data_IF_209067448056
#
_entry.id   IF_209067448056
#
_cell.length_a   1.000
_cell.length_b   1.000
_cell.length_c   1.000
_cell.angle_alpha   90.00
_cell.angle_beta   90.00
_cell.angle_gamma   90.00
#
_symmetry.space_group_name_H-M   'P 1'
#
loop_
_entity.id
_entity.type
_entity.pdbx_description
1 polymer ?
#
# COMPACT_ATOMS: atom_id res chain seq x y z
N UNK A 1 -13.05 4.18 20.66
CA UNK A 1 -13.25 2.89 19.05
C UNK A 1 -12.31 2.05 19.04
N UNK A 2 -13.03 0.42 18.83
CA UNK A 2 -12.62 -0.30 18.73
C UNK A 2 -12.32 -0.80 16.94
N UNK A 3 -11.44 -0.90 16.59
CA UNK A 3 -10.43 -1.28 14.95
C UNK A 3 -10.92 -2.44 14.66
N UNK A 4 -11.82 -2.29 13.13
CA UNK A 4 -12.27 -3.64 13.11
C UNK A 4 -10.80 -4.15 11.65
N UNK A 5 -10.76 -5.54 11.86
CA UNK A 5 -9.79 -6.13 11.52
C UNK A 5 -8.47 -5.52 11.08
N UNK A 6 -8.00 -5.50 12.48
CA UNK A 6 -6.42 -5.57 13.31
C UNK A 6 -6.60 -7.23 13.26
N UNK A 7 -6.07 -7.80 11.90
CA UNK A 7 -5.70 -9.05 11.87
C UNK A 7 -4.05 -9.41 12.27
N UNK A 8 -3.99 -10.30 13.31
CA UNK A 8 -2.74 -9.82 14.07
C UNK A 8 -1.75 -11.06 13.20
N UNK A 9 -2.18 -11.25 12.47
CA UNK A 9 -1.44 -12.09 11.34
C UNK A 9 -0.81 -11.80 9.97
N UNK A 10 -1.79 -10.35 9.92
CA UNK A 10 -1.10 -9.46 8.81
C UNK A 10 -0.88 -8.22 9.45
N UNK A 11 0.60 -7.38 8.54
CA UNK A 11 0.96 -6.01 8.81
C UNK A 11 -0.25 -5.11 7.70
N UNK A 12 -1.13 -4.66 8.16
CA UNK A 12 -1.73 -3.29 7.49
C UNK A 12 -0.95 -2.19 6.92
N UNK A 13 -0.48 -1.93 6.12
CA UNK A 13 0.34 -1.29 5.39
C UNK A 13 0.47 -0.97 3.96
N UNK A 14 0.73 0.06 2.92
CA UNK A 14 0.98 -0.32 2.13
C UNK A 14 2.40 -0.46 1.58
N UNK A 15 2.75 -0.86 0.53
CA UNK A 15 4.68 -1.78 0.48
C UNK A 15 5.01 -0.77 0.61
N UNK A 16 5.19 0.08 -0.04
CA UNK A 16 5.84 1.47 -0.16
C UNK A 16 5.99 2.13 1.25
N UNK A 17 5.17 2.43 2.35
CA UNK A 17 5.71 3.13 3.81
C UNK A 17 5.89 1.84 4.28
N UNK A 18 6.12 0.78 3.54
CA UNK A 18 6.81 -0.64 4.58
C UNK A 18 7.79 -0.62 4.19
N UNK A 19 8.70 0.17 3.38
CA UNK A 19 9.94 0.01 3.21
C UNK A 19 10.89 1.68 3.48
N UNK A 20 9.44 2.22 4.41
CA UNK A 20 9.84 3.24 4.95
C UNK A 20 10.11 4.43 3.94
N UNK A 21 9.10 4.44 2.82
CA UNK A 21 8.34 5.82 1.91
C UNK A 21 10.01 5.82 1.26
N UNK A 22 11.42 4.47 0.78
CA UNK A 22 12.02 4.78 0.36
C UNK A 22 12.18 3.91 -1.15
N UNK A 23 12.66 5.33 -2.24
CA UNK A 23 12.19 4.98 -3.65
C UNK A 23 13.21 4.06 -3.88
N UNK A 24 14.49 3.92 -3.79
CA UNK A 24 15.47 3.01 -4.39
C UNK A 24 15.14 1.23 -3.80
N UNK A 25 14.93 1.66 -2.75
CA UNK A 25 14.30 0.19 -1.82
C UNK A 25 13.01 -0.39 -2.77
N UNK A 26 12.32 0.60 -2.62
CA UNK A 26 11.05 0.59 -3.50
C UNK A 26 11.22 -0.39 -4.92
N UNK A 27 12.01 0.71 -5.57
CA UNK A 27 12.17 0.17 -6.89
C UNK A 27 12.96 -1.30 -7.10
N UNK A 28 13.88 -1.12 -6.32
CA UNK A 28 14.66 -2.45 -6.01
C UNK A 28 13.53 -3.48 -6.04
N UNK A 29 12.58 -3.84 -4.85
CA UNK A 29 11.81 -5.15 -4.88
C UNK A 29 10.84 -4.62 -5.91
N UNK A 30 10.76 -4.07 -7.04
CA UNK A 30 9.23 -4.34 -7.79
C UNK A 30 10.20 -4.79 -9.13
N UNK A 31 11.83 -4.25 -9.38
CA UNK A 31 12.39 -4.80 -10.27
C UNK A 31 12.52 -6.53 -9.65
N UNK A 32 12.51 -6.75 -8.77
CA UNK A 32 12.76 -8.35 -7.76
C UNK A 32 11.77 -9.07 -8.27
N UNK A 33 10.15 -8.51 -8.30
CA UNK A 33 8.90 -8.81 -8.86
C UNK A 33 9.00 -9.21 -10.10
N UNK A 34 9.28 -8.18 -10.93
CA UNK A 34 9.20 -8.40 -12.21
C UNK A 34 10.25 -9.38 -12.94
N UNK A 35 10.99 -9.49 -12.47
CA UNK A 35 12.03 -9.91 -12.87
C UNK A 35 11.89 -11.61 -12.96
N UNK A 36 11.60 -12.10 -11.45
CA UNK A 36 10.76 -13.70 -10.68
C UNK A 36 10.35 -14.20 -11.45
N UNK A 37 10.55 -15.44 -12.05
CA UNK A 37 9.55 -16.21 -12.57
C UNK A 37 7.94 -16.59 -12.10
N UNK A 38 7.17 -15.81 -13.22
CA UNK A 38 5.81 -15.70 -12.42
C UNK A 38 4.98 -14.76 -13.09
N UNK A 39 3.61 -14.57 -12.88
CA UNK A 39 2.77 -13.22 -13.23
C UNK A 39 3.22 -12.44 -12.23
N UNK A 40 3.39 -11.39 -12.51
CA UNK A 40 3.73 -10.18 -11.82
C UNK A 40 2.52 -9.24 -11.60
N UNK A 41 1.91 -8.81 -10.85
CA UNK A 41 0.60 -8.11 -9.77
C UNK A 41 1.00 -7.15 -9.29
N UNK A 42 0.79 -6.33 -9.69
CA UNK A 42 1.09 -4.79 -9.38
C UNK A 42 -0.42 -4.29 -8.71
N UNK A 43 -0.16 -3.90 -7.13
CA UNK A 43 -1.49 -3.62 -6.55
C UNK A 43 -1.24 -2.15 -7.13
N UNK A 44 -2.87 -1.50 -6.93
CA UNK A 44 -2.99 -0.03 -7.10
C UNK A 44 -2.45 1.34 -6.52
N UNK A 45 -2.50 0.93 -5.55
CA UNK A 45 -1.99 2.27 -4.58
C UNK A 45 -0.48 1.79 -4.44
N UNK A 46 0.37 0.57 -4.82
CA UNK A 46 1.70 0.45 -4.94
C UNK A 46 2.49 0.95 -6.52
N UNK A 47 1.24 1.04 -7.70
CA UNK A 47 1.08 1.59 -8.74
C UNK A 47 1.95 2.85 -8.51
N UNK A 48 1.08 3.82 -7.96
CA UNK A 48 1.21 5.14 -7.62
C UNK A 48 2.15 5.38 -6.89
N UNK A 49 3.13 4.24 -5.95
CA UNK A 49 4.09 4.24 -4.85
C UNK A 49 2.87 5.19 -3.85
N UNK A 50 1.93 4.96 -3.34
CA UNK A 50 1.04 5.58 -2.23
C UNK A 50 1.89 5.13 -0.67
N UNK A 51 1.60 6.08 0.16
CA UNK A 51 1.93 5.95 1.47
C UNK A 51 0.70 5.55 2.27
N UNK A 52 0.56 5.07 3.66
CA UNK A 52 -0.41 4.75 4.39
C UNK A 52 -1.45 5.91 4.45
N UNK A 53 -2.39 5.41 4.06
CA UNK A 53 -3.78 6.80 4.43
C UNK A 53 -4.59 6.40 5.79
N UNK A 54 -3.67 6.87 6.66
CA UNK A 54 -3.69 7.18 7.77
C UNK A 54 -5.59 8.10 8.00
N UNK A 55 -6.02 8.86 7.17
CA UNK A 55 -7.21 9.73 6.97
C UNK A 55 -8.01 8.80 7.11
N UNK A 56 -8.44 7.77 5.89
CA UNK A 56 -9.37 6.90 5.45
C UNK A 56 -9.36 5.63 6.75
N UNK A 57 -8.51 5.11 7.22
CA UNK A 57 -8.44 4.68 8.19
C UNK A 57 -8.82 4.99 9.89
N UNK A 58 -8.82 6.26 10.02
CA UNK A 58 -9.19 6.87 10.72
C UNK A 58 -10.72 7.38 10.90
N UNK A 59 -11.33 7.53 9.68
CA UNK A 59 -12.44 7.80 9.43
C UNK A 59 -13.76 6.62 8.68
N UNK A 60 -12.85 5.04 8.91
CA UNK A 60 -13.68 4.11 8.92
C UNK A 60 -13.61 3.16 9.88
N UNK A 61 -12.34 3.18 10.14
CA UNK A 61 -11.84 2.13 11.69
C UNK A 61 -11.67 0.86 10.81
N UNK A 62 -11.84 0.85 9.95
CA UNK A 62 -11.09 -0.77 9.04
C UNK A 62 -9.60 -0.81 8.64
N UNK A 63 -9.11 -1.63 9.08
CA UNK A 63 -7.50 -1.38 9.25
C UNK A 63 -6.56 -1.34 7.97
N UNK A 64 -7.80 -2.17 7.17
CA UNK A 64 -6.86 -2.53 5.73
C UNK A 64 -7.23 -1.08 4.82
N UNK A 65 -8.24 -0.58 5.23
CA UNK A 65 -8.56 0.64 4.68
C UNK A 65 -7.16 1.89 4.90
N UNK A 66 -5.84 1.60 5.25
CA UNK A 66 -4.75 2.15 5.39
C UNK A 66 -3.90 1.78 3.94
N UNK A 67 -3.99 0.91 3.64
CA UNK A 67 -4.02 0.50 2.04
C UNK A 67 -4.46 0.44 0.90
N UNK A 68 -6.18 1.29 0.65
CA UNK A 68 -6.55 1.52 -0.19
C UNK A 68 -7.00 2.53 -0.05
N UNK A 69 -6.18 3.94 -0.88
CA UNK A 69 -7.04 5.09 -0.66
C UNK A 69 -7.35 5.11 -2.45
N UNK A 70 -8.47 6.11 -2.09
CA UNK A 70 -9.47 6.40 -3.29
C UNK A 70 -8.73 7.38 -4.08
N UNK A 71 -7.81 7.31 -5.08
CA UNK A 71 -7.10 8.26 -6.12
C UNK A 71 -8.32 8.93 -6.44
N UNK A 72 -8.31 10.18 -6.61
CA UNK A 72 -9.09 11.11 -7.74
C UNK A 72 -7.88 11.15 -9.48
N UNK A 73 -8.89 11.63 -10.14
CA UNK A 73 -8.40 12.08 -11.36
C UNK A 73 -6.60 12.87 -11.52
N UNK A 74 -6.67 14.29 -10.56
CA UNK A 74 -5.93 15.03 -10.80
C UNK A 74 -4.55 14.49 -9.65
N UNK A 75 -4.76 13.42 -8.78
CA UNK A 75 -3.95 12.62 -8.21
C UNK A 75 -3.32 11.81 -9.01
N UNK A 76 -3.40 11.51 -10.33
CA UNK A 76 -2.93 10.04 -11.39
C UNK A 76 -2.14 10.99 -12.46
N UNK A 77 -2.91 12.16 -12.60
CA UNK A 77 -2.74 12.77 -14.05
C UNK A 77 -1.01 13.75 -14.05
#
# INVERSE_FOLDING_TARGET
>A
AEYHNLDIYQINSTYYSALGDNDDAYLLSRAIQVFAPGIPMIYYVGLLAGSNDLELLEKTKEGRNINRHYYTKDEVA
#
